data_IF_764812525423
#
_entry.id   IF_764812525423
#
_cell.length_a   1.000
_cell.length_b   1.000
_cell.length_c   1.000
_cell.angle_alpha   90.00
_cell.angle_beta   90.00
_cell.angle_gamma   90.00
#
_symmetry.space_group_name_H-M   'P 1'
#
loop_
_entity.id
_entity.type
_entity.pdbx_description
1 polymer ?
#
# COMPACT_ATOMS: atom_id res chain seq x y z
N UNK A 1 -8.02 -30.94 -19.21
CA UNK A 1 -6.91 -31.63 -18.33
C UNK A 1 -7.13 -31.25 -17.02
N UNK A 2 -7.93 -32.09 -15.89
CA UNK A 2 -7.62 -32.00 -14.42
C UNK A 2 -6.67 -31.47 -13.50
N UNK A 3 -6.80 -30.64 -13.10
CA UNK A 3 -5.53 -30.13 -12.36
C UNK A 3 -5.45 -31.17 -11.02
N UNK A 4 -4.27 -31.52 -10.60
CA UNK A 4 -4.15 -32.09 -10.03
C UNK A 4 -3.32 -31.23 -8.97
N UNK A 5 -4.59 -31.52 -7.69
CA UNK A 5 -4.39 -30.89 -6.89
C UNK A 5 -3.58 -30.93 -5.49
N UNK A 6 -3.60 -32.35 -5.63
CA UNK A 6 -2.59 -33.13 -4.07
C UNK A 6 -1.17 -32.92 -4.90
N UNK A 7 -1.00 -33.13 -6.02
CA UNK A 7 0.33 -32.97 -6.62
C UNK A 7 0.96 -31.36 -6.27
N UNK A 8 -0.21 -30.43 -6.59
CA UNK A 8 0.31 -29.14 -6.28
C UNK A 8 0.84 -28.88 -4.99
N UNK A 9 0.14 -29.47 -4.24
CA UNK A 9 0.44 -29.29 -2.52
C UNK A 9 1.45 -30.37 -2.05
N UNK A 10 1.92 -31.49 -2.39
CA UNK A 10 2.90 -31.81 -2.83
C UNK A 10 4.91 -30.59 -3.02
N UNK A 11 4.11 -29.99 -4.13
CA UNK A 11 5.37 -29.07 -4.78
C UNK A 11 4.78 -28.06 -4.04
N UNK A 12 4.22 -27.60 -3.39
CA UNK A 12 4.28 -26.75 -2.35
C UNK A 12 4.86 -26.70 -1.25
N UNK A 13 4.73 -28.41 -0.24
CA UNK A 13 5.67 -28.67 0.76
C UNK A 13 7.26 -28.95 0.91
N UNK A 14 7.34 -29.81 -0.61
CA UNK A 14 8.61 -29.20 -0.79
C UNK A 14 9.64 -28.59 -0.62
N UNK A 15 8.59 -26.87 -1.10
CA UNK A 15 9.35 -25.09 -0.62
C UNK A 15 8.84 -25.27 0.58
N UNK A 16 8.28 -25.53 1.51
CA UNK A 16 8.09 -25.39 3.28
C UNK A 16 8.72 -26.18 3.79
N UNK A 17 9.74 -27.07 3.25
CA UNK A 17 10.59 -27.86 4.16
C UNK A 17 11.25 -27.27 5.91
N UNK A 18 11.67 -26.64 5.09
CA UNK A 18 12.62 -25.46 5.95
C UNK A 18 11.76 -24.85 7.46
N UNK A 19 10.68 -24.75 7.02
CA UNK A 19 9.56 -23.87 7.86
C UNK A 19 8.85 -24.44 8.83
N UNK A 20 8.68 -26.14 8.78
CA UNK A 20 8.23 -26.66 9.86
C UNK A 20 6.61 -26.12 9.49
N UNK A 21 6.32 -25.59 8.97
CA UNK A 21 4.73 -25.75 8.52
C UNK A 21 4.31 -26.48 7.21
N UNK A 22 3.21 -27.35 7.38
CA UNK A 22 3.06 -27.73 5.84
C UNK A 22 1.98 -27.66 5.65
N UNK A 23 1.31 -27.73 4.14
CA UNK A 23 -0.30 -27.86 3.87
C UNK A 23 -1.01 -28.77 3.87
N UNK A 24 -1.79 -28.97 4.12
CA UNK A 24 -2.64 -30.35 3.84
C UNK A 24 -4.40 -29.88 3.41
N UNK A 25 -4.44 -30.66 2.98
CA UNK A 25 -6.12 -30.84 2.18
C UNK A 25 -7.35 -31.62 3.04
N UNK A 26 -8.29 -30.98 3.98
CA UNK A 26 -9.36 -31.30 4.19
C UNK A 26 -10.52 -31.63 3.39
N UNK A 27 -10.88 -32.43 2.69
CA UNK A 27 -12.21 -32.48 1.61
C UNK A 27 -12.07 -31.52 0.69
N UNK A 28 -12.42 -29.95 0.90
CA UNK A 28 -12.33 -28.86 -0.13
C UNK A 28 -11.74 -27.92 0.39
N UNK A 29 -11.20 -28.29 1.70
CA UNK A 29 -10.27 -26.89 2.47
C UNK A 29 -9.03 -26.69 2.39
N UNK A 30 -8.17 -25.84 2.32
CA UNK A 30 -6.47 -26.21 3.01
C UNK A 30 -6.68 -25.31 4.61
N UNK A 31 -6.08 -26.47 5.19
CA UNK A 31 -5.22 -26.26 6.56
C UNK A 31 -3.85 -26.47 6.44
N UNK A 32 -3.17 -25.97 7.56
CA UNK A 32 -1.53 -26.14 7.58
C UNK A 32 -1.68 -26.50 9.14
N UNK A 33 -0.47 -26.91 9.02
CA UNK A 33 0.02 -27.99 10.39
C UNK A 33 1.15 -27.84 10.55
N UNK A 34 1.60 -27.61 12.02
CA UNK A 34 2.32 -26.86 12.07
C UNK A 34 2.80 -27.45 14.34
N UNK A 35 4.31 -26.75 14.30
CA UNK A 35 3.94 -26.68 15.42
C UNK A 35 3.57 -25.85 16.73
N UNK A 36 2.07 -25.35 16.69
CA UNK A 36 2.04 -24.17 17.09
C UNK A 36 1.87 -24.01 18.21
N UNK A 37 2.19 -22.36 19.12
CA UNK A 37 2.30 -21.72 20.32
C UNK A 37 0.48 -22.85 20.92
N UNK A 38 0.46 -23.08 22.07
CA UNK A 38 -0.96 -22.88 22.85
C UNK A 38 -1.95 -21.99 22.65
N UNK A 39 -2.73 -22.24 22.55
CA UNK A 39 -4.02 -21.08 22.05
C UNK A 39 -4.35 -20.39 23.46
N UNK A 40 -5.33 -19.35 23.79
CA UNK A 40 -5.58 -18.65 24.47
C UNK A 40 -5.70 -19.36 25.63
N UNK A 41 -6.79 -20.21 25.80
CA UNK A 41 -7.44 -20.54 26.78
C UNK A 41 -6.38 -22.84 27.14
N UNK A 42 -5.02 -22.01 26.60
CA UNK A 42 -4.02 -23.15 27.23
C UNK A 42 -4.03 -25.12 26.50
N UNK A 43 -5.38 -25.27 25.55
CA UNK A 43 -5.33 -26.28 24.55
C UNK A 43 -4.37 -26.02 23.34
N UNK A 44 -3.50 -27.10 23.41
CA UNK A 44 -2.62 -27.50 22.55
C UNK A 44 -3.48 -27.42 20.95
N UNK A 45 -2.99 -27.31 19.74
CA UNK A 45 -3.14 -27.49 18.40
C UNK A 45 -2.15 -27.39 17.13
N UNK A 46 -1.80 -28.54 16.77
CA UNK A 46 -1.13 -29.26 15.64
C UNK A 46 -1.45 -28.33 13.90
N UNK A 47 -3.13 -27.70 13.90
CA UNK A 47 -3.51 -27.39 12.81
C UNK A 47 -4.41 -26.09 13.16
N UNK A 48 -4.11 -25.57 11.82
CA UNK A 48 -5.08 -23.83 11.94
C UNK A 48 -5.80 -24.25 10.56
N UNK A 49 -6.91 -24.26 10.57
CA UNK A 49 -7.60 -24.09 9.22
C UNK A 49 -8.28 -22.64 8.34
N UNK A 50 -7.46 -22.44 7.28
CA UNK A 50 -7.19 -21.02 6.70
C UNK A 50 -8.79 -20.94 6.41
N UNK A 51 -9.52 -21.68 6.17
CA UNK A 51 -11.29 -21.48 5.35
C UNK A 51 -11.30 -21.19 3.77
N UNK A 52 -9.93 -21.51 3.25
CA UNK A 52 -9.69 -21.42 1.87
C UNK A 52 -9.93 -22.47 0.96
N UNK A 53 -10.24 -22.29 -0.47
CA UNK A 53 -10.72 -23.70 -0.91
C UNK A 53 -9.75 -24.48 -2.29
N UNK A 54 -8.80 -25.39 -1.99
CA UNK A 54 -8.18 -26.56 -2.40
C UNK A 54 -8.11 -26.07 -4.05
N UNK A 55 -7.78 -25.16 -4.33
CA UNK A 55 -7.48 -24.60 -6.04
C UNK A 55 -5.86 -24.15 -5.81
N UNK A 56 -5.56 -24.21 -7.10
CA UNK A 56 -4.29 -23.57 -7.62
C UNK A 56 -3.55 -22.38 -7.03
N UNK A 57 -4.68 -21.27 -7.30
CA UNK A 57 -4.49 -19.78 -6.62
C UNK A 57 -4.36 -19.87 -4.88
N UNK A 58 -5.35 -20.50 -4.62
CA UNK A 58 -5.31 -20.54 -3.30
C UNK A 58 -4.32 -21.50 -2.21
N UNK A 59 -3.88 -22.39 -2.95
CA UNK A 59 -2.30 -23.37 -3.06
C UNK A 59 -1.28 -22.17 -2.67
N UNK A 60 -1.26 -21.56 -3.63
CA UNK A 60 0.36 -20.40 -3.69
C UNK A 60 -0.24 -19.46 -2.25
N UNK A 61 -1.62 -18.95 -2.61
CA UNK A 61 -1.39 -18.53 -0.81
C UNK A 61 -1.56 -19.06 0.29
N UNK A 62 -1.60 -20.34 0.19
CA UNK A 62 -0.98 -20.77 1.67
C UNK A 62 0.24 -21.63 1.66
N UNK A 63 0.95 -20.83 0.68
CA UNK A 63 2.15 -21.59 0.46
C UNK A 63 2.99 -20.07 0.96
N UNK A 64 2.40 -18.97 0.73
CA UNK A 64 2.86 -17.53 1.30
C UNK A 64 2.60 -17.37 2.62
N UNK A 65 1.16 -17.59 3.54
CA UNK A 65 0.66 -17.47 4.96
C UNK A 65 1.80 -18.91 5.40
N UNK A 66 1.95 -20.11 5.04
CA UNK A 66 2.93 -20.89 5.93
C UNK A 66 4.22 -20.27 6.10
N UNK A 67 4.67 -19.60 5.12
CA UNK A 67 6.36 -18.42 5.27
C UNK A 67 6.19 -17.43 5.91
N UNK A 68 4.64 -17.07 6.33
CA UNK A 68 4.43 -15.73 7.59
C UNK A 68 4.34 -16.64 9.04
N UNK A 69 3.26 -17.51 8.66
CA UNK A 69 3.46 -18.40 10.18
C UNK A 69 4.42 -18.85 10.83
N UNK A 70 5.66 -19.19 10.16
CA UNK A 70 6.78 -20.09 10.25
C UNK A 70 7.69 -18.65 11.05
N UNK A 71 7.60 -17.64 10.62
CA UNK A 71 8.31 -16.76 10.89
C UNK A 71 7.99 -16.01 11.93
N UNK A 72 6.05 -15.99 12.22
CA UNK A 72 5.99 -15.60 13.39
C UNK A 72 6.18 -16.36 14.93
N UNK A 73 6.04 -17.64 14.38
CA UNK A 73 6.17 -18.42 15.23
C UNK A 73 7.89 -19.25 15.47
N UNK A 74 9.04 -18.58 14.76
CA UNK A 74 10.16 -18.78 15.13
C UNK A 74 10.82 -17.67 15.74
N UNK A 75 9.77 -16.18 15.49
CA UNK A 75 9.97 -14.63 16.26
C UNK A 75 9.54 -14.68 17.99
N UNK A 76 8.41 -15.82 17.93
CA UNK A 76 7.50 -15.85 19.11
C UNK A 76 6.60 -15.08 19.33
N UNK A 77 6.16 -14.42 17.98
CA UNK A 77 5.08 -12.78 18.03
C UNK A 77 3.88 -13.95 17.70
N UNK A 78 3.76 -15.14 17.30
CA UNK A 78 2.44 -15.80 16.64
C UNK A 78 1.24 -15.20 17.67
N UNK A 79 0.22 -14.48 17.17
CA UNK A 79 -0.68 -14.60 17.89
C UNK A 79 -2.39 -15.45 17.14
N UNK A 80 -2.65 -16.19 17.97
CA UNK A 80 -4.15 -17.30 17.79
C UNK A 80 -5.30 -16.06 16.80
N UNK A 81 -5.43 -15.08 17.72
CA UNK A 81 -6.73 -13.99 17.62
C UNK A 81 -6.83 -13.87 16.35
N UNK A 82 -5.78 -13.59 15.56
CA UNK A 82 -5.59 -12.92 13.95
C UNK A 82 -6.15 -14.48 12.99
N UNK A 83 -5.93 -15.30 13.40
CA UNK A 83 -6.06 -16.61 12.84
C UNK A 83 -7.68 -17.21 12.69
N UNK A 84 -7.79 -16.90 14.14
CA UNK A 84 -9.23 -17.29 14.84
C UNK A 84 -10.61 -16.36 13.90
N UNK A 85 -10.28 -14.92 14.45
CA UNK A 85 -11.12 -14.32 13.79
C UNK A 85 -11.50 -13.88 12.66
N UNK A 86 -10.82 -14.23 11.62
CA UNK A 86 -11.39 -14.89 10.18
C UNK A 86 -11.78 -15.92 9.74
N UNK A 87 -11.75 -16.94 10.99
CA UNK A 87 -12.38 -18.30 10.80
C UNK A 87 -13.86 -17.72 11.55
N UNK A 88 -14.49 -17.12 12.58
CA UNK A 88 -15.33 -16.82 12.94
C UNK A 88 -16.67 -16.15 12.20
N UNK A 89 -15.69 -14.83 11.31
CA UNK A 89 -16.40 -14.66 10.26
C UNK A 89 -17.30 -15.60 9.31
N UNK A 90 -16.56 -17.28 9.11
CA UNK A 90 -17.46 -17.74 8.22
C UNK A 90 -17.76 -19.31 9.27
N UNK A 91 -18.27 -19.14 10.48
CA UNK A 91 -19.20 -20.07 11.31
C UNK A 91 -20.17 -19.63 11.58
N UNK A 92 -20.30 -17.90 11.62
CA UNK A 92 -21.55 -17.63 12.15
C UNK A 92 -22.62 -17.45 10.98
N UNK A 93 -23.21 -18.32 10.52
CA UNK A 93 -24.41 -18.47 10.00
C UNK A 93 -25.09 -19.23 10.72
N UNK A 94 -25.16 -19.51 11.92
CA UNK A 94 -26.76 -19.95 12.53
C UNK A 94 -26.63 -19.51 13.92
N UNK A 95 -28.02 -18.98 14.40
CA UNK A 95 -28.44 -19.16 15.94
C UNK A 95 -27.43 -18.13 16.69
N UNK A 96 -28.17 -16.54 17.01
CA UNK A 96 -28.66 -16.46 18.10
C UNK A 96 -27.60 -15.60 19.74
N UNK A 97 -28.03 -14.80 20.11
CA UNK A 97 -28.53 -14.26 21.38
C UNK A 97 -26.81 -13.87 22.07
N UNK A 98 -27.14 -12.66 22.92
CA UNK A 98 -26.55 -11.89 23.62
C UNK A 98 -25.23 -11.20 23.34
N UNK A 99 -25.06 -9.82 23.72
CA UNK A 99 -24.27 -8.97 24.10
C UNK A 99 -24.13 -9.11 25.75
N UNK A 100 -22.87 -9.41 25.94
CA UNK A 100 -22.49 -9.18 27.21
C UNK A 100 -22.28 -7.57 27.56
N UNK A 101 -23.10 -7.19 28.14
CA UNK A 101 -23.06 -5.78 28.97
C UNK A 101 -22.17 -5.53 29.89
N UNK A 102 -20.80 -5.36 30.11
CA UNK A 102 -19.90 -4.55 31.17
C UNK A 102 -19.21 -3.69 31.05
N UNK A 103 -19.58 -2.56 30.48
CA UNK A 103 -19.14 -0.91 30.59
C UNK A 103 -19.73 -0.48 32.15
N UNK A 104 -18.87 -0.44 32.87
CA UNK A 104 -18.71 -0.52 34.36
C UNK A 104 -18.76 1.35 34.66
N UNK A 105 -19.56 2.14 34.26
CA UNK A 105 -19.82 3.51 34.69
C UNK A 105 -20.85 4.01 35.72
N UNK A 106 -20.75 4.78 36.60
CA UNK A 106 -21.71 4.33 37.88
C UNK A 106 -23.31 4.75 37.59
N UNK A 107 -23.59 3.91 38.42
CA UNK A 107 -25.35 4.18 38.94
C UNK A 107 -25.99 5.55 38.41
N UNK A 108 -27.08 5.32 38.28
CA UNK A 108 -28.13 5.98 38.00
C UNK A 108 -29.75 5.85 37.60
N UNK A 109 -30.97 5.61 38.35
CA UNK A 109 -31.98 5.65 38.25
C UNK A 109 -32.87 4.70 37.20
N UNK A 110 -34.03 4.33 37.27
CA UNK A 110 -34.99 3.46 36.90
C UNK A 110 -35.18 3.86 35.49
N UNK A 111 -36.29 2.65 34.79
CA UNK A 111 -37.82 2.62 34.80
C UNK A 111 -38.53 2.17 33.64
N UNK A 112 -38.89 0.30 34.35
CA UNK A 112 -40.20 -0.40 34.30
C UNK A 112 -40.26 -0.72 32.47
N UNK A 113 -40.82 -2.24 32.39
CA UNK A 113 -41.05 -2.73 31.00
C UNK A 113 -42.41 -2.34 30.56
N UNK A 114 -43.39 -2.89 29.41
CA UNK A 114 -43.93 -3.22 28.66
C UNK A 114 -43.34 -3.36 27.03
N UNK A 115 -44.84 -3.41 25.79
CA UNK A 115 -44.94 -5.52 25.92
C UNK A 115 -45.25 -5.88 24.68
N UNK A 116 -45.53 -6.96 25.13
CA UNK A 116 -46.20 -7.90 23.46
C UNK A 116 -46.37 -7.65 21.95
N UNK A 117 -45.59 -8.92 21.43
CA UNK A 117 -46.57 -9.12 20.19
C UNK A 117 -45.89 -10.34 19.80
N UNK A 118 -46.78 -11.22 18.59
CA UNK A 118 -46.69 -12.91 18.69
C UNK A 118 -45.87 -13.29 17.64
N UNK A 119 -45.62 -14.44 17.62
CA UNK A 119 -45.36 -15.49 16.79
C UNK A 119 -46.14 -15.64 15.45
N UNK A 120 -45.74 -15.42 14.35
CA UNK A 120 -46.18 -16.20 13.19
C UNK A 120 -45.53 -16.55 11.93
N UNK A 121 -45.22 -17.97 11.63
CA UNK A 121 -44.80 -18.31 10.30
C UNK A 121 -44.16 -17.27 9.13
N UNK A 122 -43.02 -18.37 9.03
CA UNK A 122 -42.57 -18.02 7.36
C UNK A 122 -43.09 -17.68 6.07
N UNK A 123 -42.32 -16.97 5.80
CA UNK A 123 -42.01 -16.24 4.24
C UNK A 123 -40.81 -16.62 4.30
N UNK A 124 -40.52 -17.40 2.76
CA UNK A 124 -39.60 -17.58 2.42
C UNK A 124 -38.00 -16.39 1.88
N UNK A 125 -37.18 -16.00 3.25
CA UNK A 125 -36.26 -15.03 2.70
C UNK A 125 -35.11 -15.10 1.83
N UNK A 126 -34.93 -14.54 0.72
CA UNK A 126 -34.22 -14.86 -0.11
C UNK A 126 -33.05 -13.32 0.60
N UNK A 127 -31.63 -13.81 0.45
CA UNK A 127 -30.87 -13.04 1.27
C UNK A 127 -30.54 -11.44 0.23
N UNK A 128 -31.13 -10.31 0.58
CA UNK A 128 -31.17 -8.94 -0.08
C UNK A 128 -29.84 -8.79 -0.50
N UNK A 129 -28.61 -8.88 -1.25
CA UNK A 129 -27.67 -8.74 -1.25
C UNK A 129 -27.68 -6.91 -1.12
N UNK A 130 -26.35 -6.82 -0.15
CA UNK A 130 -26.15 -5.26 0.63
C UNK A 130 -25.40 -4.64 -0.10
N UNK A 131 -26.10 -3.60 -0.87
CA UNK A 131 -25.55 -3.06 -1.95
C UNK A 131 -24.64 -1.94 -1.63
N UNK A 132 -23.50 -2.25 -0.91
CA UNK A 132 -22.36 -1.66 -0.67
C UNK A 132 -21.96 -0.18 -1.12
N UNK A 133 -22.24 1.04 -0.45
CA UNK A 133 -21.62 2.67 -1.10
C UNK A 133 -20.32 2.38 -1.66
N UNK A 134 -20.13 3.48 -2.08
CA UNK A 134 -18.85 4.02 -3.02
C UNK A 134 -18.15 4.36 -1.41
N UNK A 135 -18.24 5.11 -0.50
CA UNK A 135 -17.93 5.26 0.75
C UNK A 135 -16.98 4.10 1.38
N UNK A 136 -18.19 3.22 1.34
CA UNK A 136 -17.55 1.56 2.33
C UNK A 136 -16.40 0.78 1.55
N UNK A 137 -16.92 0.94 -0.17
CA UNK A 137 -15.79 0.43 -1.09
C UNK A 137 -14.60 1.27 -0.85
N UNK A 138 -14.48 2.34 -0.77
CA UNK A 138 -13.27 3.08 -0.79
C UNK A 138 -12.32 3.17 0.75
N UNK A 139 -13.39 2.70 1.77
CA UNK A 139 -12.86 2.44 3.21
C UNK A 139 -11.98 0.90 3.25
N UNK A 140 -12.62 0.21 2.56
CA UNK A 140 -12.17 -1.30 2.40
C UNK A 140 -11.31 -1.13 1.13
N UNK A 141 -11.29 -0.27 -0.01
CA UNK A 141 -9.93 -0.61 -0.16
C UNK A 141 -8.99 0.29 0.02
N UNK A 142 -8.96 1.19 0.98
CA UNK A 142 -8.05 1.83 1.76
C UNK A 142 -7.01 0.62 2.97
N UNK A 143 -8.14 -0.34 3.84
CA UNK A 143 -7.50 -1.31 4.13
C UNK A 143 -6.76 -2.46 3.46
N UNK A 144 -7.25 -3.02 2.56
CA UNK A 144 -6.64 -3.84 1.74
C UNK A 144 -5.44 -3.07 1.38
N UNK A 145 -5.59 -1.86 0.73
CA UNK A 145 -4.12 -1.27 0.04
C UNK A 145 -2.88 -1.40 0.76
N UNK A 146 -3.13 -0.86 2.38
CA UNK A 146 -2.44 -0.73 3.56
C UNK A 146 -2.11 -2.23 4.06
N UNK A 147 -3.01 -3.55 4.31
CA UNK A 147 -2.72 -4.70 3.63
C UNK A 147 -1.62 -5.49 3.37
N UNK A 148 -1.78 -4.71 2.18
CA UNK A 148 -0.69 -4.99 1.12
C UNK A 148 0.59 -3.99 1.28
N UNK A 149 0.58 -3.71 2.05
CA UNK A 149 1.66 -2.25 1.70
C UNK A 149 2.32 -1.89 3.22
N UNK A 150 2.95 -1.98 4.14
CA UNK A 150 3.49 -1.13 5.11
C UNK A 150 3.45 0.19 4.96
N UNK A 151 2.45 1.02 6.00
CA UNK A 151 2.11 2.40 5.49
C UNK A 151 3.58 3.32 6.24
N UNK A 152 4.24 3.76 5.13
CA UNK A 152 5.29 4.72 5.15
C UNK A 152 4.78 5.63 4.29
N UNK A 153 5.50 6.36 4.29
CA UNK A 153 5.61 8.01 3.79
C UNK A 153 5.83 7.61 1.98
N UNK A 154 6.26 6.38 1.24
CA UNK A 154 6.01 6.17 -0.17
C UNK A 154 4.55 5.71 -0.18
N UNK A 155 4.13 4.76 0.47
CA UNK A 155 2.92 4.06 0.24
C UNK A 155 1.57 5.47 0.46
N UNK A 156 2.21 6.14 2.08
CA UNK A 156 1.28 7.02 2.24
C UNK A 156 0.82 8.40 1.08
N UNK A 157 2.19 8.51 0.32
CA UNK A 157 2.00 9.83 -0.33
C UNK A 157 1.27 8.97 -1.95
N UNK A 158 1.80 7.53 -2.27
CA UNK A 158 0.88 7.11 -3.34
C UNK A 158 -0.66 6.56 -2.95
N UNK A 159 -1.19 6.62 -1.89
CA UNK A 159 -2.74 6.48 -1.48
C UNK A 159 -2.80 7.96 -1.83
N UNK A 160 -2.23 8.85 -0.87
CA UNK A 160 -3.04 9.94 -1.03
C UNK A 160 -2.96 11.23 -2.45
N UNK A 161 -2.36 10.95 -3.07
CA UNK A 161 -2.03 11.30 -4.74
C UNK A 161 -2.22 10.92 -5.53
N UNK A 162 -2.53 9.70 -5.84
CA UNK A 162 -3.03 9.32 -6.69
C UNK A 162 -4.19 8.24 -6.61
N UNK A 163 -4.86 7.54 -5.91
CA UNK A 163 -6.10 6.93 -5.41
C UNK A 163 -6.98 7.65 -4.58
N UNK A 164 -6.52 7.98 -3.89
CA UNK A 164 -8.00 9.16 -2.78
C UNK A 164 -8.23 10.66 -3.22
N UNK A 165 -6.77 11.11 -4.60
CA UNK A 165 -7.27 12.31 -5.53
C UNK A 165 -7.82 11.84 -6.28
N UNK A 166 -8.61 10.78 -6.65
CA UNK A 166 -9.17 10.54 -7.62
C UNK A 166 -10.91 9.99 -6.89
N UNK A 167 -10.63 9.00 -5.95
CA UNK A 167 -11.92 8.42 -5.11
C UNK A 167 -12.56 9.47 -4.01
N UNK A 168 -12.32 10.49 -3.75
CA UNK A 168 -12.57 11.51 -3.56
C UNK A 168 -14.07 12.38 -4.15
N UNK A 169 -14.17 12.13 -5.24
CA UNK A 169 -14.82 12.85 -6.07
C UNK A 169 -15.78 11.76 -6.90
N UNK A 170 -16.09 10.62 -6.19
CA UNK A 170 -17.01 9.08 -6.31
C UNK A 170 -18.52 9.86 -4.76
N UNK A 171 -19.83 9.98 -5.10
CA UNK A 171 -20.56 9.93 -4.54
C UNK A 171 -20.63 9.03 -3.18
N UNK A 172 -20.01 9.61 -2.06
CA UNK A 172 -19.78 8.57 -0.97
C UNK A 172 -21.43 7.97 -0.85
N UNK A 173 -22.69 8.14 -0.72
CA UNK A 173 -23.31 7.66 -0.27
C UNK A 173 -24.08 6.81 -1.37
N UNK A 174 -23.81 6.63 -2.35
CA UNK A 174 -24.56 6.17 -3.89
C UNK A 174 -23.93 4.72 -4.04
N UNK A 175 -24.52 3.54 -4.85
CA UNK A 175 -23.98 2.41 -4.49
C UNK A 175 -22.64 2.54 -5.84
N UNK A 176 -21.62 1.83 -5.95
CA UNK A 176 -20.58 1.69 -6.75
C UNK A 176 -21.02 0.73 -7.91
N UNK A 177 -21.24 1.72 -9.01
CA UNK A 177 -21.79 1.05 -10.04
C UNK A 177 -20.73 1.31 -11.57
N UNK A 178 -20.60 0.17 -12.88
CA UNK A 178 -19.92 0.28 -13.75
C UNK A 178 -20.15 1.90 -14.45
N UNK A 179 -21.26 2.03 -14.46
CA UNK A 179 -21.77 3.22 -15.02
C UNK A 179 -21.06 4.91 -14.55
N UNK A 180 -20.99 4.77 -12.84
CA UNK A 180 -20.48 5.98 -12.12
C UNK A 180 -19.07 6.11 -12.63
N UNK A 181 -18.27 4.78 -12.23
CA UNK A 181 -17.01 4.48 -12.46
C UNK A 181 -16.39 5.19 -14.19
N UNK A 182 -17.32 4.99 -14.98
CA UNK A 182 -17.50 5.55 -16.14
C UNK A 182 -17.69 7.03 -16.76
N UNK A 183 -18.44 7.20 -15.91
CA UNK A 183 -18.85 8.73 -16.17
C UNK A 183 -17.96 9.62 -15.40
N UNK A 184 -17.39 9.23 -14.01
CA UNK A 184 -16.53 9.88 -13.49
C UNK A 184 -15.30 9.82 -14.18
N UNK A 185 -14.74 8.87 -15.04
CA UNK A 185 -13.62 9.28 -15.55
C UNK A 185 -14.08 10.39 -16.91
N UNK A 186 -14.76 9.94 -17.54
CA UNK A 186 -15.39 10.73 -18.61
C UNK A 186 -15.02 12.47 -18.53
N UNK A 187 -15.30 12.70 -16.93
CA UNK A 187 -14.80 14.41 -16.57
C UNK A 187 -13.71 15.03 -16.99
N UNK A 188 -13.16 14.02 -17.38
CA UNK A 188 -11.80 14.25 -17.17
C UNK A 188 -11.11 14.98 -18.64
N UNK A 189 -10.72 15.58 -19.10
CA UNK A 189 -9.60 15.42 -20.44
C UNK A 189 -9.13 14.20 -20.57
N UNK A 190 -9.87 13.94 -22.14
CA UNK A 190 -8.85 12.95 -22.82
C UNK A 190 -7.76 13.14 -23.43
N UNK A 191 -6.79 11.77 -23.43
CA UNK A 191 -5.11 12.32 -23.40
C UNK A 191 -3.88 12.58 -22.88
N UNK A 192 -5.32 13.14 -21.09
CA UNK A 192 -3.98 13.50 -20.40
C UNK A 192 -3.60 12.73 -19.08
N UNK A 193 -2.56 13.13 -18.27
CA UNK A 193 -2.49 12.30 -17.34
C UNK A 193 -3.52 12.25 -16.64
N UNK A 194 -4.13 13.08 -16.02
CA UNK A 194 -5.20 13.28 -14.97
C UNK A 194 -6.41 12.19 -16.05
N UNK A 195 -6.75 11.87 -16.91
CA UNK A 195 -7.49 11.00 -17.28
C UNK A 195 -6.89 9.45 -17.35
N UNK A 196 -5.80 9.53 -17.47
CA UNK A 196 -4.57 7.62 -17.39
C UNK A 196 -4.57 7.26 -16.42
N UNK A 197 -4.76 8.21 -15.02
CA UNK A 197 -4.92 8.23 -13.56
C UNK A 197 -6.38 7.99 -13.20
N UNK A 198 -7.06 8.31 -13.57
CA UNK A 198 -8.84 8.30 -13.48
C UNK A 198 -8.64 7.01 -13.72
N UNK A 199 -8.68 6.16 -15.45
CA UNK A 199 -8.91 5.14 -15.76
C UNK A 199 -8.38 4.11 -14.61
N UNK A 200 -7.21 4.14 -14.26
CA UNK A 200 -6.44 2.99 -13.46
C UNK A 200 -7.04 2.94 -11.76
N UNK A 201 -7.35 4.24 -11.61
CA UNK A 201 -7.56 3.70 -10.39
C UNK A 201 -8.80 3.22 -9.69
N UNK A 202 -9.52 4.29 -10.77
CA UNK A 202 -11.06 3.63 -10.65
C UNK A 202 -11.26 1.68 -11.27
N UNK A 203 -10.70 1.79 -11.91
CA UNK A 203 -10.43 0.24 -12.48
C UNK A 203 -9.23 -0.63 -11.56
N UNK A 204 -9.03 -0.27 -10.52
CA UNK A 204 -8.19 -1.11 -9.37
C UNK A 204 -9.53 -0.98 -8.59
N UNK A 205 -10.08 0.10 -8.26
CA UNK A 205 -11.31 0.37 -7.38
C UNK A 205 -12.19 -0.67 -7.46
N UNK A 206 -12.64 -0.79 -9.02
CA UNK A 206 -14.00 -1.75 -10.00
C UNK A 206 -12.99 -3.48 -9.59
N UNK A 207 -12.02 -3.91 -10.11
CA UNK A 207 -11.46 -5.42 -9.77
C UNK A 207 -11.16 -5.93 -8.34
N UNK A 208 -11.13 -4.83 -7.27
CA UNK A 208 -11.74 -4.91 -5.79
C UNK A 208 -12.81 -5.13 -5.24
N UNK A 209 -13.79 -4.92 -6.08
CA UNK A 209 -15.12 -4.58 -6.09
C UNK A 209 -16.07 -5.78 -6.37
N UNK A 210 -14.80 -6.24 -7.72
CA UNK A 210 -15.85 -7.57 -8.17
C UNK A 210 -16.75 -6.95 -9.66
N UNK A 211 -16.44 -5.62 -9.72
CA UNK A 211 -17.13 -5.12 -10.44
C UNK A 211 -16.44 -4.83 -11.81
N UNK A 212 -17.67 -5.63 -13.11
CA UNK A 212 -16.79 -5.76 -14.30
C UNK A 212 -16.67 -4.60 -15.11
N UNK A 213 -16.08 -3.67 -15.18
CA UNK A 213 -16.27 -2.52 -15.82
C UNK A 213 -15.06 -2.32 -16.83
N UNK A 214 -14.80 -2.40 -18.05
CA UNK A 214 -13.73 -2.24 -18.84
C UNK A 214 -13.24 -0.37 -18.98
N UNK A 215 -12.22 0.19 -18.51
CA UNK A 215 -11.78 1.54 -18.29
C UNK A 215 -10.96 1.56 -19.35
N UNK A 216 -9.85 0.74 -19.68
CA UNK A 216 -8.70 1.07 -20.49
C UNK A 216 -9.00 1.72 -21.75
N UNK A 217 -10.02 1.47 -22.51
CA UNK A 217 -10.34 2.22 -24.07
C UNK A 217 -10.24 3.54 -23.72
N UNK A 218 -10.61 4.01 -22.44
CA UNK A 218 -10.84 5.58 -22.37
C UNK A 218 -9.49 6.32 -21.48
N UNK A 219 -8.30 5.61 -21.03
CA UNK A 219 -7.16 6.27 -20.75
C UNK A 219 -6.50 7.23 -21.78
N UNK A 220 -6.98 7.00 -22.88
CA UNK A 220 -6.41 7.93 -24.05
C UNK A 220 -4.99 7.50 -24.04
N UNK A 221 -3.71 7.74 -24.98
CA UNK A 221 -2.77 8.04 -25.60
C UNK A 221 -1.47 8.63 -24.73
N UNK A 222 -1.53 9.12 -23.36
CA UNK A 222 -1.09 9.72 -22.64
C UNK A 222 0.65 9.13 -22.31
N UNK A 223 1.41 9.40 -22.81
CA UNK A 223 2.64 8.65 -22.96
C UNK A 223 3.99 9.82 -22.55
N UNK A 224 5.33 9.14 -22.73
CA UNK A 224 6.62 9.83 -23.14
C UNK A 224 6.74 11.02 -24.28
N UNK A 225 5.77 10.86 -25.44
CA UNK A 225 5.70 11.69 -26.08
C UNK A 225 4.34 12.77 -26.37
N UNK A 226 4.01 12.90 -24.83
CA UNK A 226 3.36 13.95 -24.46
C UNK A 226 3.66 15.01 -23.65
N UNK A 227 5.28 14.95 -23.77
CA UNK A 227 6.04 15.63 -22.84
C UNK A 227 6.67 16.73 -23.93
N UNK A 228 5.56 18.24 -23.47
CA UNK A 228 6.17 19.19 -24.42
C UNK A 228 8.09 19.17 -24.07
N UNK A 229 8.92 19.26 -24.78
CA UNK A 229 10.31 19.68 -24.68
C UNK A 229 10.51 21.06 -24.16
N UNK A 230 11.42 20.91 -22.82
CA UNK A 230 12.01 21.98 -21.82
C UNK A 230 13.08 23.10 -22.97
N UNK A 231 13.25 24.07 -23.07
CA UNK A 231 14.38 24.91 -22.99
C UNK A 231 15.10 24.96 -21.71
N UNK A 232 16.00 24.11 -22.16
CA UNK A 232 17.26 24.11 -20.87
C UNK A 232 18.30 25.34 -20.69
N UNK A 233 18.50 25.65 -19.84
CA UNK A 233 19.63 26.95 -19.89
C UNK A 233 20.79 26.49 -20.13
N UNK A 234 21.56 27.51 -20.88
CA UNK A 234 23.07 27.31 -20.93
C UNK A 234 24.30 26.47 -20.05
N UNK A 235 25.36 26.30 -19.68
CA UNK A 235 25.90 25.76 -18.36
C UNK A 235 26.63 26.96 -17.96
N UNK A 236 26.46 28.21 -18.78
CA UNK A 236 26.96 29.68 -18.21
C UNK A 236 26.20 30.04 -17.80
N UNK A 237 24.62 29.99 -17.46
CA UNK A 237 23.59 30.60 -16.88
C UNK A 237 23.43 29.28 -15.84
N UNK A 238 23.87 28.50 -15.42
CA UNK A 238 23.73 27.51 -14.59
C UNK A 238 24.76 27.95 -13.77
N UNK A 239 26.17 28.23 -13.67
CA UNK A 239 27.31 28.74 -13.25
C UNK A 239 27.03 30.20 -12.75
N UNK A 240 26.05 31.14 -13.73
CA UNK A 240 26.27 32.31 -12.92
C UNK A 240 24.90 32.26 -11.92
N UNK A 241 24.22 31.59 -12.13
CA UNK A 241 23.27 31.74 -11.14
C UNK A 241 23.24 31.03 -9.71
N UNK A 242 24.40 30.12 -9.72
CA UNK A 242 24.80 29.41 -8.34
C UNK A 242 25.30 30.75 -7.75
N UNK A 243 26.36 31.85 -8.04
CA UNK A 243 26.78 32.90 -7.35
C UNK A 243 25.32 34.01 -7.16
N UNK A 244 24.20 33.85 -7.54
CA UNK A 244 23.17 34.91 -6.85
C UNK A 244 21.99 34.66 -5.75
N UNK A 245 22.58 33.22 -5.57
CA UNK A 245 21.98 32.30 -4.65
C UNK A 245 23.21 33.10 -3.15
N UNK A 246 21.61 33.99 -1.95
CA UNK A 246 22.63 34.68 -1.17
C UNK A 246 22.04 33.58 -0.18
N UNK A 247 21.68 32.43 0.22
CA UNK A 247 21.77 31.97 1.54
C UNK A 247 22.67 30.42 1.30
N UNK A 248 23.12 30.10 1.91
CA UNK A 248 25.24 29.53 1.99
C UNK A 248 24.48 28.09 1.50
N UNK A 249 23.22 27.71 2.06
CA UNK A 249 22.70 26.22 1.87
C UNK A 249 21.79 25.94 0.90
N UNK A 250 21.48 26.92 0.12
CA UNK A 250 20.42 26.68 -0.66
C UNK A 250 21.41 26.55 -1.68
N UNK A 251 22.14 27.62 -1.77
CA UNK A 251 23.80 27.77 -2.77
C UNK A 251 24.16 26.47 -2.63
N UNK A 252 25.10 25.69 -1.78
CA UNK A 252 25.33 24.27 -2.05
C UNK A 252 24.35 23.14 -2.36
N UNK A 253 23.10 23.40 -2.22
CA UNK A 253 22.00 22.67 -2.57
C UNK A 253 22.04 22.54 -4.16
N UNK A 254 21.82 24.23 -4.55
CA UNK A 254 21.85 24.38 -6.06
C UNK A 254 23.32 23.68 -6.82
N UNK A 255 24.68 23.76 -6.52
CA UNK A 255 25.86 23.48 -6.72
C UNK A 255 25.83 22.08 -6.54
N UNK A 256 24.88 21.16 -5.88
CA UNK A 256 25.19 19.69 -5.50
C UNK A 256 23.81 18.94 -6.69
N UNK A 257 23.27 19.60 -6.90
CA UNK A 257 22.19 19.40 -8.22
C UNK A 257 22.85 19.78 -9.58
N UNK A 258 23.73 21.26 -10.01
CA UNK A 258 24.01 21.41 -11.19
C UNK A 258 24.87 20.37 -11.59
N UNK A 259 25.94 20.32 -10.51
CA UNK A 259 27.78 19.30 -10.71
C UNK A 259 26.84 17.77 -11.06
N UNK A 260 26.08 17.46 -10.27
CA UNK A 260 25.98 15.77 -9.78
C UNK A 260 24.70 15.67 -10.80
N UNK A 261 23.85 15.96 -11.18
CA UNK A 261 22.18 16.18 -12.16
C UNK A 261 20.86 15.42 -10.86
N UNK A 262 21.12 15.80 -9.75
CA UNK A 262 20.43 15.29 -8.50
C UNK A 262 19.02 15.56 -9.07
N UNK A 263 18.50 14.71 -8.65
CA UNK A 263 16.85 14.72 -8.42
C UNK A 263 16.97 16.36 -7.66
N UNK A 264 15.89 17.18 -7.44
CA UNK A 264 15.62 18.05 -6.31
C UNK A 264 15.91 17.60 -4.80
N UNK A 265 15.09 16.39 -4.50
CA UNK A 265 15.01 16.02 -2.93
C UNK A 265 16.33 15.06 -2.86
N UNK A 266 17.42 14.65 -3.94
CA UNK A 266 17.76 13.62 -3.43
C UNK A 266 19.87 14.55 -2.83
N UNK A 267 19.98 15.60 -3.22
CA UNK A 267 20.80 16.85 -2.29
C UNK A 267 20.65 16.30 -1.08
N UNK A 268 19.88 15.96 -0.79
CA UNK A 268 19.39 15.90 0.96
C UNK A 268 19.48 14.41 1.34
N UNK A 269 19.75 13.09 0.65
CA UNK A 269 20.23 12.54 0.68
C UNK A 269 21.28 11.43 0.33
N UNK A 270 22.38 12.53 -0.23
CA UNK A 270 23.49 12.00 -0.01
C UNK A 270 24.04 11.91 1.63
N UNK A 271 25.27 10.57 0.86
CA UNK A 271 26.11 10.53 2.29
C UNK A 271 27.18 11.41 2.22
N UNK A 272 27.15 12.27 3.14
CA UNK A 272 27.94 13.57 3.41
C UNK A 272 28.97 13.09 3.65
N UNK A 273 29.48 11.58 4.55
CA UNK A 273 30.77 11.20 5.00
C UNK A 273 31.12 10.76 4.14
N UNK A 274 31.20 10.32 2.97
CA UNK A 274 31.81 9.43 1.66
C UNK A 274 31.72 10.90 0.87
N UNK A 275 31.37 11.87 1.24
CA UNK A 275 30.97 12.67 0.17
C UNK A 275 32.60 13.77 0.64
N UNK A 276 32.70 13.44 1.98
CA UNK A 276 33.46 14.45 2.58
C UNK A 276 34.78 14.19 2.33
N UNK A 277 35.05 12.82 2.37
CA UNK A 277 36.43 11.94 1.65
C UNK A 277 36.72 11.73 0.51
N UNK A 278 35.46 12.25 -0.88
CA UNK A 278 35.92 11.98 -1.98
C UNK A 278 34.79 12.87 -2.76
N UNK A 279 34.95 14.49 -2.99
CA UNK A 279 34.23 14.97 -3.68
C UNK A 279 33.82 14.74 -4.81
N UNK A 280 34.84 14.15 -5.74
CA UNK A 280 34.36 14.14 -6.92
C UNK A 280 33.29 12.73 -7.26
N UNK A 281 32.75 12.21 -6.05
CA UNK A 281 31.84 11.00 -6.09
C UNK A 281 30.87 10.70 -4.94
N UNK A 282 29.49 11.31 -5.35
CA UNK A 282 28.49 11.21 -4.75
C UNK A 282 27.80 9.97 -4.70
N UNK A 283 27.18 9.33 -3.40
CA UNK A 283 26.73 8.43 -3.26
C UNK A 283 25.56 8.34 -2.78
N UNK A 284 24.15 8.05 -3.31
CA UNK A 284 22.88 7.79 -3.02
C UNK A 284 22.75 6.74 -2.40
N UNK A 285 22.05 6.40 -1.06
CA UNK A 285 22.15 5.07 -0.59
C UNK A 285 20.35 4.85 -0.03
N UNK A 286 19.35 5.69 -0.13
CA UNK A 286 18.11 5.60 -0.54
C UNK A 286 17.88 6.32 -1.59
N UNK A 287 17.29 6.13 -2.44
CA UNK A 287 16.83 6.56 -4.00
C UNK A 287 15.68 5.81 -4.45
N UNK A 288 14.64 6.71 -4.89
CA UNK A 288 13.84 5.92 -6.04
C UNK A 288 13.56 4.97 -6.75
N UNK A 289 14.63 4.72 -7.44
CA UNK A 289 15.80 4.08 -8.09
C UNK A 289 16.79 2.97 -7.69
N UNK A 290 16.78 2.99 -6.21
CA UNK A 290 18.07 2.45 -5.75
C UNK A 290 18.88 2.92 -5.41
N UNK A 291 20.08 2.27 -4.71
CA UNK A 291 21.15 2.82 -4.90
C UNK A 291 22.36 3.05 -5.58
N UNK A 292 23.00 4.57 -5.71
CA UNK A 292 23.45 4.34 -6.91
C UNK A 292 25.04 5.26 -6.19
N UNK A 293 26.14 5.35 -7.24
CA UNK A 293 26.78 6.54 -7.27
C UNK A 293 27.02 7.22 -8.66
N UNK A 294 27.34 8.58 -8.35
CA UNK A 294 26.83 9.64 -9.43
C UNK A 294 28.41 10.59 -9.34
N UNK A 295 29.09 10.31 -10.57
CA UNK A 295 30.09 11.19 -11.03
C UNK A 295 29.93 12.81 -11.50
N UNK A 296 30.49 14.14 -11.07
CA UNK A 296 30.11 15.29 -11.67
C UNK A 296 30.09 15.48 -13.15
N UNK A 297 29.45 15.84 -13.70
CA UNK A 297 29.49 16.60 -15.36
C UNK A 297 30.34 17.20 -15.28
N UNK A 298 30.83 18.52 -14.43
CA UNK A 298 31.72 19.43 -15.17
C UNK A 298 32.33 19.19 -13.46
N UNK A 299 33.53 18.33 -13.26
CA UNK A 299 34.41 18.01 -12.08
C UNK A 299 35.02 19.69 -10.99
N UNK A 300 35.07 20.40 -12.01
CA UNK A 300 35.68 21.81 -11.63
C UNK A 300 34.59 22.58 -10.93
N UNK A 301 33.36 22.51 -11.36
CA UNK A 301 32.66 22.95 -10.44
C UNK A 301 32.38 22.42 -8.70
N UNK A 302 33.20 21.01 -8.60
CA UNK A 302 33.56 21.21 -7.22
C UNK A 302 34.48 21.99 -6.48
N UNK A 303 35.11 22.38 -6.87
CA UNK A 303 36.25 23.59 -6.51
C UNK A 303 35.71 25.17 -6.48
N UNK A 304 35.16 25.25 -7.97
CA UNK A 304 34.43 26.63 -8.04
C UNK A 304 33.34 26.97 -6.96
N UNK A 305 32.52 25.87 -7.06
CA UNK A 305 31.23 26.01 -6.02
C UNK A 305 31.52 25.82 -4.54
N UNK A 306 32.85 25.28 -3.80
CA UNK A 306 32.98 24.98 -2.37
C UNK A 306 32.51 23.84 -2.24
N UNK A 307 31.68 23.21 -2.95
CA UNK A 307 30.99 21.62 -2.51
C UNK A 307 31.63 20.91 -1.31
N UNK A 308 33.33 20.69 -1.91
CA UNK A 308 33.80 20.20 -0.63
C UNK A 308 33.08 20.61 1.15
N UNK A 309 32.85 21.93 0.95
CA UNK A 309 33.00 22.28 2.22
C UNK A 309 31.13 22.55 2.57
N UNK A 310 30.80 21.10 2.99
CA UNK A 310 29.52 20.85 3.24
C UNK A 310 29.11 22.18 4.14
N UNK A 311 27.60 22.67 3.32
CA UNK A 311 26.73 23.53 3.59
C UNK A 311 24.91 23.08 3.40
N UNK A 312 24.67 22.41 4.29
CA UNK A 312 22.85 22.33 4.47
C UNK A 312 22.59 23.12 4.93
N UNK A 313 20.96 23.52 4.31
CA UNK A 313 19.82 24.62 4.78
C UNK A 313 19.36 23.85 6.22
N UNK A 314 18.61 24.49 7.59
CA UNK A 314 18.29 24.17 8.29
C UNK A 314 17.39 23.87 7.96
N UNK A 315 16.68 22.24 7.94
CA UNK A 315 15.25 21.96 7.12
C UNK A 315 15.66 20.46 7.96
N UNK A 316 14.77 19.86 8.13
CA UNK A 316 14.02 18.06 8.66
C UNK A 316 14.21 17.33 7.32
N UNK A 317 15.08 16.99 7.46
CA UNK A 317 15.73 15.59 6.31
C UNK A 317 14.77 14.11 6.46
N UNK A 318 14.35 13.94 7.24
CA UNK A 318 12.95 12.58 7.70
C UNK A 318 11.84 13.09 6.92
N UNK A 319 11.84 14.26 6.17
CA UNK A 319 10.20 14.75 5.71
C UNK A 319 10.18 13.37 4.12
N UNK A 320 9.15 13.48 4.02
CA UNK A 320 8.96 12.87 2.49
C UNK A 320 9.81 13.53 0.78
N UNK A 321 10.26 12.18 0.50
CA UNK A 321 10.87 13.02 -0.89
C UNK A 321 9.80 14.15 -1.49
N UNK A 322 8.99 14.01 -1.60
CA UNK A 322 7.64 14.88 -2.09
C UNK A 322 8.26 16.56 -1.58
N UNK A 323 8.41 16.60 -0.27
CA UNK A 323 8.16 17.71 0.63
C UNK A 323 9.31 18.19 0.44
N UNK A 324 10.68 17.17 0.37
CA UNK A 324 12.01 17.85 0.00
C UNK A 324 12.50 18.58 -1.02
N UNK A 325 11.38 17.70 -1.51
CA UNK A 325 11.60 18.28 -3.24
C UNK A 325 10.86 19.85 -3.68
N UNK A 326 9.90 19.67 -2.83
CA UNK A 326 9.66 21.53 -2.91
C UNK A 326 9.78 22.56 -2.19
N UNK A 327 10.67 22.35 -1.02
CA UNK A 327 11.28 23.23 -0.67
C UNK A 327 12.63 23.61 -1.66
N UNK A 328 12.86 23.09 -2.33
CA UNK A 328 13.60 23.75 -3.77
C UNK A 328 13.13 25.03 -4.22
N UNK A 329 12.05 25.10 -4.52
CA UNK A 329 11.59 25.68 -5.74
C UNK A 329 11.56 27.21 -5.14
N UNK A 330 12.81 27.76 -5.68
CA UNK A 330 13.09 29.24 -6.07
C UNK A 330 11.81 30.07 -6.89
#
# INVERSE_FOLDING_TARGET
>A
MVVDIDKLISKANERLTFTGVSIKREGKRLVLRAKFPPKPNGATADRLNLGWHSTPELIKKAEAMARKISGEIDLGIFNWEEYLKNNYQNLNSDNSIKFPNNLNYPNNLEFQNTTNYPNNLNSKFHPKQLILTCGEWIEKFEIDYFNRRERNNKSMSTWTVEYYTVFKNLPKTEPLTPQLLKDLALTTKPDTRTRKRYCMCLQALAKFADIDVNLKPYSGNYGINSVKRRELPEDINIATYFHRIEHPGWQWVYGMVAAFGLRNYEAFRVDIREFKKNPSTCILTDSKTGPRIISPYYPEWIEEFDLANIRLPLLNRERANRDLGGVIIC
#
